data_IF_239157110536
#
_entry.id   IF_239157110536
#
_cell.length_a   1.000
_cell.length_b   1.000
_cell.length_c   1.000
_cell.angle_alpha   90.00
_cell.angle_beta   90.00
_cell.angle_gamma   90.00
#
_symmetry.space_group_name_H-M   'P 1'
#
loop_
_entity.id
_entity.type
_entity.pdbx_description
1 polymer ?
#
# COMPACT_ATOMS: atom_id res chain seq x y z
N UNK A 1 12.34 -16.85 6.09
CA UNK A 1 13.02 -15.87 5.62
C UNK A 1 13.21 -14.51 6.03
N UNK A 2 14.76 -14.12 5.52
CA UNK A 2 15.62 -13.25 6.62
C UNK A 2 14.33 -11.94 6.26
N UNK A 3 14.91 -11.10 7.15
CA UNK A 3 14.13 -9.45 6.53
C UNK A 3 14.67 -8.56 5.20
N UNK A 4 16.36 -8.98 5.34
CA UNK A 4 16.99 -8.13 4.48
C UNK A 4 15.96 -8.73 2.76
N UNK A 5 15.79 -10.02 2.80
CA UNK A 5 15.41 -10.36 1.34
C UNK A 5 13.87 -10.25 1.34
N UNK A 6 12.94 -10.02 2.46
CA UNK A 6 11.90 -9.23 2.58
C UNK A 6 12.56 -7.68 1.95
N UNK A 7 12.87 -7.11 2.53
CA UNK A 7 13.32 -5.95 2.39
C UNK A 7 13.11 -5.20 1.00
N UNK A 8 14.13 -6.25 -0.12
CA UNK A 8 14.31 -6.18 -1.03
C UNK A 8 13.01 -6.42 -2.31
N UNK A 9 12.43 -7.26 -1.90
CA UNK A 9 11.26 -8.04 -2.52
C UNK A 9 9.94 -6.61 -1.97
N UNK A 10 10.15 -5.52 -1.08
CA UNK A 10 9.35 -4.72 -1.10
C UNK A 10 9.44 -3.52 -2.11
N UNK A 11 11.37 -3.27 -1.66
CA UNK A 11 11.70 -2.04 -2.27
C UNK A 11 11.53 -2.66 -3.94
N UNK A 12 11.15 -3.64 -4.40
CA UNK A 12 10.98 -3.98 -5.75
C UNK A 12 9.48 -3.47 -6.32
N UNK A 13 8.93 -3.67 -5.23
CA UNK A 13 7.40 -4.07 -5.63
C UNK A 13 6.90 -2.34 -5.13
N UNK A 14 7.10 -1.41 -4.64
CA UNK A 14 7.11 -0.23 -4.71
C UNK A 14 7.83 0.28 -5.87
N UNK A 15 8.83 0.42 -6.07
CA UNK A 15 9.39 0.92 -7.75
C UNK A 15 9.01 0.58 -8.65
N UNK A 16 8.03 -1.08 -8.68
CA UNK A 16 7.42 -1.24 -9.90
C UNK A 16 5.60 -0.39 -9.71
N UNK A 17 5.44 -0.18 -8.79
CA UNK A 17 4.36 0.72 -8.26
C UNK A 17 4.42 1.90 -8.58
N UNK A 18 5.71 2.74 -8.42
CA UNK A 18 5.91 3.60 -9.02
C UNK A 18 5.90 3.93 -10.83
N UNK A 19 6.30 2.79 -11.23
CA UNK A 19 6.81 2.35 -12.79
C UNK A 19 5.65 2.35 -13.74
N UNK A 20 4.33 1.75 -12.50
CA UNK A 20 2.93 1.06 -13.15
C UNK A 20 3.42 0.02 -13.81
N UNK A 21 4.15 -0.78 -13.81
CA UNK A 21 4.65 -2.15 -13.77
C UNK A 21 3.64 -3.58 -13.06
N UNK A 22 2.55 -3.50 -13.69
CA UNK A 22 1.78 -4.21 -12.47
C UNK A 22 1.93 -5.68 -12.62
N UNK A 23 2.25 -6.09 -13.58
CA UNK A 23 2.85 -7.68 -13.04
C UNK A 23 4.13 -7.67 -12.07
N UNK A 24 5.01 -6.93 -12.62
CA UNK A 24 6.12 -7.15 -11.61
C UNK A 24 5.80 -6.70 -10.05
N UNK A 25 4.55 -5.65 -10.07
CA UNK A 25 4.10 -5.31 -8.74
C UNK A 25 3.68 -6.00 -8.31
N UNK A 26 2.76 -6.70 -8.67
CA UNK A 26 2.24 -8.39 -8.23
C UNK A 26 2.77 -9.37 -7.93
N UNK A 27 4.30 -9.98 -8.37
CA UNK A 27 4.91 -10.51 -8.38
C UNK A 27 5.18 -10.87 -6.54
N UNK A 28 5.05 -9.78 -5.73
CA UNK A 28 5.33 -9.98 -4.39
C UNK A 28 4.48 -11.09 -3.53
N UNK A 29 2.99 -10.98 -4.33
CA UNK A 29 1.75 -11.90 -3.82
C UNK A 29 1.58 -13.04 -4.11
N UNK A 30 1.69 -14.23 -3.14
CA UNK A 30 0.99 -15.71 -3.35
C UNK A 30 0.02 -15.43 -4.06
N UNK A 31 -0.40 -16.63 -4.49
CA UNK A 31 -1.64 -16.80 -5.58
C UNK A 31 -2.99 -16.32 -4.90
N UNK A 32 -3.08 -17.08 -4.36
CA UNK A 32 -4.00 -17.34 -2.59
C UNK A 32 -3.72 -16.13 -2.11
N UNK A 33 -3.65 -14.68 -2.31
CA UNK A 33 -3.29 -13.96 -1.37
C UNK A 33 -4.55 -12.95 -1.24
N UNK A 34 -4.71 -12.66 0.30
CA UNK A 34 -6.04 -11.97 0.54
C UNK A 34 -5.56 -10.14 0.65
N UNK A 35 -6.53 -9.62 0.29
CA UNK A 35 -6.29 -7.92 0.85
C UNK A 35 -7.13 -7.67 1.16
N UNK A 36 -7.51 -6.71 2.63
CA UNK A 36 -8.83 -6.48 3.16
C UNK A 36 -8.06 -4.75 2.78
N UNK A 37 -9.65 -4.40 2.98
CA UNK A 37 -9.90 -2.81 2.77
C UNK A 37 -11.05 -2.88 4.15
N UNK A 38 -10.42 -2.33 5.38
CA UNK A 38 -11.17 -2.11 5.81
C UNK A 38 -12.49 -1.09 6.55
N UNK A 39 -11.81 0.19 5.87
CA UNK A 39 -12.94 1.00 6.10
C UNK A 39 -13.71 0.67 4.93
N UNK A 40 -13.85 0.12 3.62
CA UNK A 40 -15.44 -0.19 2.95
C UNK A 40 -15.73 -1.67 3.73
N UNK A 41 -14.69 -2.26 4.40
CA UNK A 41 -15.40 -3.30 5.05
C UNK A 41 -14.89 -4.72 3.73
N UNK A 42 -14.34 -4.69 2.95
CA UNK A 42 -14.00 -5.92 1.70
C UNK A 42 -13.02 -6.23 1.80
N UNK A 43 -13.09 -7.80 1.07
CA UNK A 43 -11.83 -8.36 0.77
C UNK A 43 -11.84 -8.81 -0.63
N UNK A 44 -10.48 -9.02 -1.07
CA UNK A 44 -10.01 -9.19 -2.06
C UNK A 44 -8.99 -10.14 -2.16
N UNK A 45 -9.92 -11.49 -3.13
CA UNK A 45 -9.65 -13.30 -2.85
C UNK A 45 -8.79 -13.22 -3.81
N UNK A 46 -7.94 -13.27 -3.52
CA UNK A 46 -6.32 -14.08 -4.85
C UNK A 46 -5.66 -12.83 -5.49
N UNK A 47 -4.13 -13.06 -5.91
CA UNK A 47 -3.01 -11.96 -6.50
C UNK A 47 -4.08 -11.48 -7.97
N UNK A 48 -4.97 -12.23 -8.84
CA UNK A 48 -5.22 -12.26 -10.18
C UNK A 48 -5.78 -10.95 -9.85
N UNK A 49 -7.35 -11.62 -8.79
CA UNK A 49 -8.50 -10.23 -8.75
C UNK A 49 -7.95 -8.90 -8.11
N UNK A 50 -6.90 -9.04 -7.39
CA UNK A 50 -6.12 -7.84 -6.89
C UNK A 50 -5.84 -6.92 -7.97
N UNK A 51 -4.77 -7.50 -8.42
CA UNK A 51 -4.06 -7.06 -9.93
C UNK A 51 -5.46 -6.91 -10.79
N UNK A 52 -6.52 -7.27 -10.97
CA UNK A 52 -7.49 -6.59 -12.25
C UNK A 52 -8.22 -5.03 -11.41
N UNK A 53 -8.42 -5.65 -10.22
CA UNK A 53 -9.14 -4.52 -9.69
C UNK A 53 -7.89 -3.08 -9.51
N UNK A 54 -6.83 -3.08 -9.28
CA UNK A 54 -5.86 -2.26 -9.64
C UNK A 54 -6.07 -1.82 -10.80
N UNK A 55 -5.90 -2.75 -11.77
CA UNK A 55 -5.77 -1.83 -13.53
C UNK A 55 -7.07 -1.05 -13.43
N UNK A 56 -8.14 -1.35 -12.80
CA UNK A 56 -9.59 -1.06 -13.16
C UNK A 56 -9.82 0.60 -12.72
N UNK A 57 -8.76 0.83 -11.76
CA UNK A 57 -9.26 2.30 -11.03
C UNK A 57 -9.37 3.00 -11.99
N UNK A 58 -10.09 4.18 -11.34
CA UNK A 58 -10.34 5.19 -11.85
C UNK A 58 -9.89 6.06 -12.65
N UNK A 59 -8.83 6.20 -11.49
CA UNK A 59 -7.80 7.34 -11.33
C UNK A 59 -6.18 6.41 -11.97
N UNK A 60 -5.12 7.25 -12.54
CA UNK A 60 -4.01 6.51 -12.63
C UNK A 60 -2.82 7.01 -11.84
N UNK A 61 -2.17 6.65 -11.22
CA UNK A 61 -1.03 7.12 -10.30
C UNK A 61 -0.49 8.41 -10.83
N UNK A 62 0.06 9.47 -10.60
CA UNK A 62 0.91 10.20 -11.48
C UNK A 62 2.08 10.54 -10.20
N UNK A 63 2.16 9.76 -9.42
CA UNK A 63 3.39 9.82 -8.19
C UNK A 63 3.00 8.76 -7.52
N UNK A 64 3.94 7.96 -6.61
CA UNK A 64 4.14 7.18 -5.38
C UNK A 64 5.48 7.21 -4.66
N UNK A 65 5.18 7.67 -3.75
CA UNK A 65 6.21 7.48 -2.33
C UNK A 65 6.35 7.65 -0.80
N UNK A 66 7.06 6.45 -0.94
CA UNK A 66 7.15 5.58 0.22
C UNK A 66 8.35 6.21 1.24
N UNK A 67 7.26 6.71 2.33
CA UNK A 67 7.66 7.44 3.33
C UNK A 67 8.82 6.56 4.13
N UNK A 68 8.35 5.72 4.39
CA UNK A 68 8.78 4.48 5.61
C UNK A 68 8.40 3.11 5.28
N UNK A 69 9.41 2.47 5.43
CA UNK A 69 9.07 0.75 5.13
C UNK A 69 9.63 0.21 7.18
N UNK A 70 9.11 -0.49 7.93
CA UNK A 70 8.98 -1.23 8.83
C UNK A 70 8.44 -2.64 8.91
N UNK A 71 9.58 -3.46 9.60
CA UNK A 71 8.85 -4.67 9.68
C UNK A 71 9.90 -5.72 10.49
N UNK A 72 9.37 -6.81 11.30
CA UNK A 72 9.67 -7.96 12.10
C UNK A 72 9.41 -9.02 11.45
N UNK A 73 10.29 -10.05 11.32
CA UNK A 73 9.88 -10.83 10.76
C UNK A 73 9.16 -11.01 9.45
N UNK A 74 8.01 -12.11 9.41
CA UNK A 74 6.57 -11.45 8.57
C UNK A 74 5.73 -10.73 8.83
N UNK A 75 5.80 -9.93 9.53
CA UNK A 75 5.38 -8.68 9.45
C UNK A 75 5.51 -7.54 9.42
N UNK A 76 4.99 -6.99 7.82
CA UNK A 76 5.94 -5.25 7.46
C UNK A 76 4.67 -4.58 7.32
N UNK A 77 5.11 -3.13 7.49
CA UNK A 77 4.36 -1.91 7.63
C UNK A 77 4.92 -1.31 6.14
N UNK A 78 4.18 -0.42 5.36
CA UNK A 78 4.77 0.92 4.52
C UNK A 78 3.58 1.85 4.52
N UNK A 79 4.28 3.02 4.82
CA UNK A 79 3.49 3.95 4.66
C UNK A 79 4.14 5.15 4.17
N UNK A 80 2.80 4.94 2.77
CA UNK A 80 3.01 6.10 1.40
C UNK A 80 2.06 6.95 1.36
N UNK A 81 2.63 7.47 0.14
CA UNK A 81 1.64 8.71 -0.80
C UNK A 81 1.14 8.36 -2.05
N UNK A 82 0.30 8.01 -2.58
CA UNK A 82 -0.20 7.59 -3.76
C UNK A 82 -0.51 9.48 -4.22
N UNK A 83 -0.44 9.64 -5.60
CA UNK A 83 -1.08 11.23 -6.16
C UNK A 83 -1.11 10.73 -7.47
N UNK A 84 -3.01 11.22 -7.43
CA UNK A 84 -3.69 11.14 -8.14
C UNK A 84 -4.06 12.65 -8.88
N UNK A 85 -3.79 12.91 -9.85
CA UNK A 85 -4.10 13.74 -10.60
C UNK A 85 -3.60 14.83 -9.62
N UNK A 86 -2.44 14.97 -9.46
CA UNK A 86 -1.97 16.29 -8.21
C UNK A 86 -2.93 16.29 -6.53
N UNK A 87 -3.69 15.06 -6.63
CA UNK A 87 -4.42 15.24 -4.87
C UNK A 87 -3.28 13.37 -4.02
N UNK A 88 -2.82 13.93 -3.26
CA UNK A 88 -2.66 12.55 -1.92
C UNK A 88 -3.70 11.78 -1.35
N UNK A 89 -3.27 10.50 -2.08
CA UNK A 89 -4.25 9.75 -0.82
C UNK A 89 -2.78 9.05 -0.01
N UNK A 90 -3.28 9.35 1.22
CA UNK A 90 -1.98 9.04 2.81
C UNK A 90 -2.77 7.85 2.68
N UNK A 91 -1.15 6.44 2.41
CA UNK A 91 -1.53 5.13 2.56
C UNK A 91 -1.09 4.59 3.63
N UNK A 92 -1.70 3.52 3.75
CA UNK A 92 -0.70 1.83 5.01
C UNK A 92 -0.84 1.04 4.30
N UNK A 93 -0.02 0.01 4.15
CA UNK A 93 -0.11 -1.57 3.56
C UNK A 93 0.52 -1.85 4.92
N UNK A 94 0.10 -2.96 5.53
CA UNK A 94 0.33 -3.92 6.38
C UNK A 94 0.27 -4.96 6.18
N UNK A 95 1.63 -5.95 5.59
CA UNK A 95 1.71 -7.00 4.80
C UNK A 95 2.27 -8.04 5.50
N UNK A 96 1.51 -9.14 5.43
CA UNK A 96 2.02 -10.49 6.45
C UNK A 96 2.40 -11.52 5.36
N UNK A 97 3.80 -12.05 5.22
CA UNK A 97 4.58 -12.98 4.72
C UNK A 97 4.57 -14.21 4.95
N UNK A 98 4.41 -15.17 4.30
CA UNK A 98 4.73 -16.50 4.32
C UNK A 98 5.61 -17.53 2.63
N UNK A 99 6.55 -18.11 3.27
CA UNK A 99 7.74 -18.90 2.45
C UNK A 99 7.99 -17.66 1.42
N UNK A 100 8.18 -16.04 1.69
CA UNK A 100 8.67 -15.40 0.93
C UNK A 100 7.89 -14.12 -0.07
N UNK A 101 6.25 -15.06 0.48
CA UNK A 101 5.50 -13.95 -0.45
C UNK A 101 4.08 -13.35 0.55
N UNK A 102 3.85 -12.73 -0.11
CA UNK A 102 2.25 -11.84 0.58
C UNK A 102 1.25 -12.65 0.69
N UNK A 103 0.78 -13.23 1.78
CA UNK A 103 -0.41 -14.40 2.04
C UNK A 103 -1.31 -13.08 2.84
N UNK A 104 -1.63 -11.67 3.06
CA UNK A 104 -2.22 -11.26 3.54
C UNK A 104 -1.74 -9.41 3.82
N UNK A 105 -2.54 -8.98 2.77
CA UNK A 105 -2.28 -7.08 3.14
C UNK A 105 -3.50 -6.68 3.48
N UNK A 106 -3.37 -5.45 4.37
CA UNK A 106 -4.32 -4.85 5.09
C UNK A 106 -4.04 -3.22 4.60
N UNK A 107 -4.72 -2.87 4.11
CA UNK A 107 -4.68 -1.07 3.53
C UNK A 107 -5.82 -0.46 3.66
N UNK A 108 -5.06 0.57 4.47
CA UNK A 108 -5.72 2.31 4.65
C UNK A 108 -5.26 3.25 3.90
N UNK A 109 -6.04 3.85 3.22
CA UNK A 109 -6.42 4.76 2.19
C UNK A 109 -6.65 6.52 2.80
N UNK A 110 -6.76 7.23 2.98
CA UNK A 110 -6.80 8.61 3.54
C UNK A 110 -6.81 9.74 2.76
N UNK A 111 -8.18 10.52 2.46
CA UNK A 111 -7.61 11.67 1.74
C UNK A 111 -7.56 12.95 2.56
N UNK A 112 -6.64 13.82 2.30
CA UNK A 112 -6.40 14.96 2.68
C UNK A 112 -8.16 15.50 3.06
N UNK A 113 -8.02 16.26 4.23
CA UNK A 113 -8.94 17.13 4.80
C UNK A 113 -8.53 18.32 5.57
N UNK A 114 -9.63 19.36 5.44
CA UNK A 114 -9.55 20.89 6.60
C UNK A 114 -9.26 20.09 7.50
N UNK A 115 -8.34 21.43 8.36
CA UNK A 115 -8.48 21.29 9.77
C UNK A 115 -9.65 21.61 10.68
N UNK A 116 -10.15 20.73 11.39
CA UNK A 116 -11.73 21.61 12.01
C UNK A 116 -10.75 22.57 12.85
N UNK A 117 -11.56 23.40 13.32
CA UNK A 117 -11.58 24.89 14.02
C UNK A 117 -11.57 24.48 15.17
N UNK A 118 -12.15 23.81 16.15
CA UNK A 118 -12.27 23.32 17.30
C UNK A 118 -10.68 23.31 18.10
N UNK A 119 -9.55 23.15 17.59
CA UNK A 119 -8.80 21.97 17.63
C UNK A 119 -7.26 23.30 17.57
N UNK A 120 -7.98 25.06 16.69
CA UNK A 120 -7.14 25.57 15.99
C UNK A 120 -5.87 26.29 17.14
N UNK A 121 -6.44 25.98 18.29
CA UNK A 121 -5.58 27.14 19.39
C UNK A 121 -4.62 25.71 19.40
N UNK A 122 -4.30 24.23 19.74
CA UNK A 122 -3.43 23.47 20.19
C UNK A 122 -2.87 22.97 19.09
N UNK A 123 -2.84 24.02 18.20
CA UNK A 123 -2.15 22.64 16.97
C UNK A 123 -1.52 23.82 15.92
N UNK A 124 -0.17 23.11 15.13
CA UNK A 124 0.55 24.08 14.02
C UNK A 124 0.10 23.10 12.63
N UNK A 125 0.03 23.81 11.84
CA UNK A 125 0.29 23.85 10.39
C UNK A 125 1.51 23.39 9.86
N UNK A 126 1.91 22.45 9.15
CA UNK A 126 2.94 21.66 9.01
C UNK A 126 2.70 21.80 7.36
#
# INVERSE_FOLDING_TARGET
MNEDLIREALNAHWQASAAGDADAEHDIYADDAICDYPQSGERILGRANLQALRSHHPGKPSGFNVRRMLGNGDLWVTEYTITYEGRPAYTVSIMEFRNGKVVHETQYFADPFAAPSWRSQWVKQI
#
